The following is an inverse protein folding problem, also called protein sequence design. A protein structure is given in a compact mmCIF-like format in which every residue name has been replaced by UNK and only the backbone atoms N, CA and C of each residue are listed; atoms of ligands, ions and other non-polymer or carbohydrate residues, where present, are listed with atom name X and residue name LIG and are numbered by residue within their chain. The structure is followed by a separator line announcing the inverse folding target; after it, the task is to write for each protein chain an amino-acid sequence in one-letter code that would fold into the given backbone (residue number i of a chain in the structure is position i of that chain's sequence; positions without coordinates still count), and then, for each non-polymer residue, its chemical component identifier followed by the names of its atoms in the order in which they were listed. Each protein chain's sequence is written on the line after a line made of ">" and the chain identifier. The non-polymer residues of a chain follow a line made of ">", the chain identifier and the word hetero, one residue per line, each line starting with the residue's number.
data_IF_245440947139
#
_entry.id   IF_245440947139
#
_cell.length_a   1.000
_cell.length_b   1.000
_cell.length_c   1.000
_cell.angle_alpha   90.00
_cell.angle_beta   90.00
_cell.angle_gamma   90.00
#
_symmetry.space_group_name_H-M   'P 1'
#
loop_
_entity.id
_entity.type
_entity.pdbx_description
1 polymer ?
#
# COMPACT_ATOMS: atom_id res chain seq x y z
N UNK A 1 4.76 -13.43 -21.33
CA UNK A 1 5.68 -14.87 -21.88
C UNK A 1 6.70 -14.07 -20.66
N UNK A 2 7.17 -14.65 -19.49
CA UNK A 2 7.45 -14.62 -18.35
C UNK A 2 9.38 -14.20 -18.55
N UNK A 3 10.08 -15.30 -19.16
CA UNK A 3 11.06 -14.85 -19.85
C UNK A 3 11.57 -13.52 -20.91
N UNK A 4 10.81 -13.47 -21.78
CA UNK A 4 11.01 -12.16 -22.69
C UNK A 4 10.62 -10.94 -21.09
N UNK A 5 9.61 -10.93 -20.39
CA UNK A 5 9.68 -9.69 -19.25
C UNK A 5 11.08 -9.28 -18.69
N UNK A 6 11.57 -10.57 -18.21
CA UNK A 6 12.78 -10.75 -17.33
C UNK A 6 13.88 -9.98 -18.09
N UNK A 7 14.00 -10.49 -19.14
CA UNK A 7 15.19 -9.87 -20.19
C UNK A 7 15.08 -8.05 -19.98
N UNK A 8 13.92 -8.34 -20.44
CA UNK A 8 13.47 -6.36 -20.67
C UNK A 8 14.35 -5.80 -19.52
N UNK A 9 13.84 -6.45 -18.37
CA UNK A 9 14.01 -5.63 -17.13
C UNK A 9 15.77 -5.74 -16.81
N UNK A 10 15.82 -6.92 -16.85
CA UNK A 10 17.30 -6.96 -16.74
C UNK A 10 18.40 -5.82 -17.94
N UNK A 11 17.72 -5.79 -19.10
CA UNK A 11 18.27 -4.57 -20.39
C UNK A 11 18.18 -3.01 -19.71
N UNK A 12 16.86 -2.94 -19.11
CA UNK A 12 16.69 -1.67 -18.51
C UNK A 12 17.23 -1.43 -16.82
N UNK A 13 17.52 -1.93 -16.59
CA UNK A 13 18.63 -2.06 -15.21
C UNK A 13 19.82 -1.89 -15.74
N UNK A 14 20.46 -2.51 -16.56
CA UNK A 14 21.76 -2.32 -16.81
C UNK A 14 22.14 -1.10 -17.58
N UNK A 15 20.97 -0.38 -18.22
CA UNK A 15 20.69 1.45 -18.49
C UNK A 15 20.72 1.84 -17.57
N UNK A 16 20.06 1.92 -16.43
CA UNK A 16 20.24 2.50 -15.22
C UNK A 16 21.21 2.47 -14.45
N UNK A 17 22.08 1.28 -14.30
CA UNK A 17 23.42 1.54 -13.63
C UNK A 17 23.90 2.09 -14.35
N UNK A 18 24.53 2.28 -16.09
CA UNK A 18 25.13 2.42 -16.78
C UNK A 18 25.45 4.24 -16.72
N UNK A 19 24.13 4.81 -16.91
CA UNK A 19 23.39 6.05 -17.54
C UNK A 19 23.68 6.91 -16.43
N UNK A 20 23.15 6.55 -15.00
CA UNK A 20 22.49 6.69 -13.94
C UNK A 20 21.56 8.09 -13.84
N UNK A 21 20.43 8.07 -14.60
CA UNK A 21 19.61 9.06 -15.15
C UNK A 21 19.02 9.75 -13.62
N UNK A 22 18.56 8.93 -12.54
CA UNK A 22 18.58 9.09 -11.37
C UNK A 22 19.44 7.92 -10.69
N UNK A 23 19.07 8.04 -8.54
CA UNK A 23 19.66 7.80 -8.03
C UNK A 23 19.02 7.38 -6.99
N UNK A 24 18.62 6.12 -7.02
CA UNK A 24 17.70 5.16 -5.86
C UNK A 24 18.32 5.04 -4.74
N UNK A 25 17.82 6.19 -3.76
CA UNK A 25 18.63 6.16 -2.03
C UNK A 25 17.48 5.34 -1.45
N UNK A 26 16.58 5.31 -1.17
CA UNK A 26 15.91 4.46 -0.77
C UNK A 26 14.26 4.10 -0.68
N UNK A 27 13.29 2.89 -0.31
CA UNK A 27 12.14 2.58 -0.44
C UNK A 27 11.43 4.43 0.13
N UNK A 28 10.82 5.30 -0.21
CA UNK A 28 9.43 5.89 0.83
C UNK A 28 8.33 5.13 0.94
N UNK A 29 7.98 5.10 2.26
CA UNK A 29 6.27 4.67 2.25
C UNK A 29 5.51 5.61 1.32
N UNK A 30 4.86 4.26 0.21
CA UNK A 30 3.73 4.60 -0.28
C UNK A 30 2.84 5.70 0.04
N UNK A 31 2.18 5.57 1.41
CA UNK A 31 1.66 6.18 1.73
C UNK A 31 2.01 6.71 3.18
N UNK A 32 1.92 7.83 3.63
CA UNK A 32 2.32 8.43 5.46
C UNK A 32 0.83 7.58 5.63
N UNK A 33 0.90 6.91 7.08
CA UNK A 33 -0.39 6.98 7.75
C UNK A 33 -0.16 6.98 9.33
N UNK A 34 -1.25 8.20 9.73
CA UNK A 34 -1.56 8.65 10.79
C UNK A 34 -3.08 8.48 10.98
N UNK A 35 -3.80 8.04 12.30
CA UNK A 35 -5.02 8.20 11.79
C UNK A 35 -5.46 8.73 13.45
N UNK A 36 -6.79 9.62 13.90
CA UNK A 36 -7.46 10.23 14.90
C UNK A 36 -8.32 8.78 15.00
N UNK A 37 -8.39 8.39 16.51
CA UNK A 37 -9.31 7.96 16.86
C UNK A 37 -10.23 8.22 18.08
N UNK A 38 -10.48 9.50 17.86
CA UNK A 38 -11.34 10.02 19.15
C UNK A 38 -12.84 10.12 18.29
N UNK A 39 -13.06 9.66 17.16
CA UNK A 39 -14.40 9.75 16.91
C UNK A 39 -14.44 8.21 16.00
N UNK A 40 -14.09 8.07 15.50
CA UNK A 40 -13.94 6.40 14.45
C UNK A 40 -12.62 5.82 15.22
N UNK A 41 -12.42 4.55 15.20
CA UNK A 41 -11.66 3.77 15.82
C UNK A 41 -11.63 2.48 14.72
N UNK A 42 -10.38 1.45 14.89
CA UNK A 42 -10.48 0.14 13.82
C UNK A 42 -10.56 0.31 12.61
N UNK A 43 -9.20 1.13 12.18
CA UNK A 43 -8.67 1.91 11.31
C UNK A 43 -7.32 0.56 10.90
N UNK A 44 -7.76 -0.08 9.62
CA UNK A 44 -6.78 -0.77 8.91
C UNK A 44 -5.02 -0.79 9.70
N UNK A 45 -5.10 -1.60 9.84
CA UNK A 45 -3.25 -2.42 10.20
C UNK A 45 -2.83 -3.19 9.15
N UNK A 46 -1.88 -3.34 9.75
CA UNK A 46 -1.17 -4.93 9.04
C UNK A 46 -1.71 -6.15 9.82
N UNK A 47 -2.23 -7.02 8.71
CA UNK A 47 -3.16 -8.24 9.06
C UNK A 47 -4.43 -8.05 9.59
N UNK A 48 -4.72 -6.70 8.93
CA UNK A 48 -6.66 -5.76 9.39
C UNK A 48 -7.27 -7.23 8.26
N UNK A 49 -8.56 -7.30 8.14
CA UNK A 49 -8.85 -8.17 7.38
C UNK A 49 -10.26 -7.87 6.93
N UNK A 50 -10.96 -7.66 5.80
CA UNK A 50 -12.44 -7.60 5.61
C UNK A 50 -13.27 -9.09 6.56
N UNK A 51 -14.20 -8.96 6.10
CA UNK A 51 -15.19 -10.11 6.34
C UNK A 51 -15.09 -11.33 5.37
N UNK A 52 -14.38 -10.65 4.69
CA UNK A 52 -14.11 -12.26 3.45
C UNK A 52 -12.68 -12.60 3.58
N UNK A 53 -11.76 -12.24 4.98
CA UNK A 53 -10.74 -12.62 5.00
C UNK A 53 -9.38 -11.94 4.30
N UNK A 54 -9.55 -10.86 3.49
CA UNK A 54 -8.88 -10.49 2.76
C UNK A 54 -8.37 -9.63 3.17
N UNK A 55 -7.22 -9.45 3.45
CA UNK A 55 -5.91 -8.09 3.91
C UNK A 55 -6.02 -6.60 3.27
N UNK A 56 -6.46 -5.97 4.36
CA UNK A 56 -6.87 -4.74 3.64
C UNK A 56 -5.40 -4.08 3.89
N UNK A 57 -4.76 -3.05 2.96
CA UNK A 57 -4.00 -2.00 3.74
C UNK A 57 -3.93 -0.79 4.34
N UNK A 58 -3.26 -0.93 5.41
CA UNK A 58 -3.08 0.35 6.19
C UNK A 58 -2.80 1.72 5.19
N UNK A 59 -4.23 2.22 4.42
CA UNK A 59 -3.81 3.44 3.35
C UNK A 59 -4.73 3.73 4.16
N UNK A 60 -5.10 5.45 3.19
CA UNK A 60 -5.90 6.39 3.34
C UNK A 60 -7.44 6.35 2.79
N UNK A 61 -8.10 5.56 2.75
CA UNK A 61 -9.54 4.95 2.80
C UNK A 61 -9.71 5.09 1.71
N UNK A 62 -8.95 5.68 0.29
CA UNK A 62 -9.81 6.10 -0.68
C UNK A 62 -8.77 5.37 -2.00
N UNK A 63 -7.94 4.99 -1.70
CA UNK A 63 -7.21 4.07 -3.07
C UNK A 63 -7.14 2.75 -2.94
N UNK A 64 -6.88 2.26 -4.20
CA UNK A 64 -6.94 0.52 -4.06
C UNK A 64 -8.08 -0.16 -3.33
N UNK A 65 -7.25 -1.20 -2.86
CA UNK A 65 -8.51 -2.25 -1.94
C UNK A 65 -8.21 -1.28 -0.79
N UNK A 66 -7.85 -0.29 -0.23
CA UNK A 66 -8.08 0.63 1.11
C UNK A 66 -9.67 1.26 1.23
N UNK A 67 -10.07 1.42 0.70
CA UNK A 67 -11.56 1.49 0.37
C UNK A 67 -12.53 0.69 1.01
N UNK A 68 -12.07 -0.81 1.03
CA UNK A 68 -12.23 -1.22 1.56
C UNK A 68 -12.69 -1.49 3.67
N UNK A 69 -11.11 -1.01 4.15
CA UNK A 69 -11.95 -0.26 5.48
C UNK A 69 -12.76 0.67 5.47
N UNK A 70 -13.18 1.56 5.03
CA UNK A 70 -14.59 2.27 5.41
C UNK A 70 -15.74 1.12 5.61
N UNK A 71 -15.82 0.29 5.59
CA UNK A 71 -16.50 -0.89 5.82
C UNK A 71 -16.20 -1.41 7.44
N UNK A 72 -15.18 -1.53 7.80
CA UNK A 72 -14.34 -2.24 9.01
C UNK A 72 -14.04 -1.02 10.02
N UNK A 73 -14.24 0.44 9.86
CA UNK A 73 -13.91 1.36 10.82
C UNK A 73 -15.20 1.15 11.47
N UNK A 74 -15.05 1.45 13.23
CA UNK A 74 -16.16 1.72 13.93
C UNK A 74 -16.19 3.22 14.88
N UNK A 75 -17.73 3.77 14.15
CA UNK A 75 -17.87 4.87 15.68
C UNK A 75 -17.62 4.24 17.11
N UNK A 76 -16.57 5.06 18.07
CA UNK A 76 -16.55 4.92 19.17
C UNK A 76 -17.31 4.75 20.41
N UNK A 77 -18.98 5.53 19.81
CA UNK A 77 -20.04 5.16 20.41
C UNK A 77 -21.02 4.83 19.82
N UNK A 78 -20.98 4.54 18.24
CA UNK A 78 -21.95 4.20 17.79
C UNK A 78 -22.15 2.69 18.57
N UNK A 79 -23.94 2.31 18.07
CA UNK A 79 -24.37 0.43 17.99
C UNK A 79 -24.00 -0.08 17.36
#
# INVERSE_FOLDING_TARGET
>A
DQAKLKAAYTELSKIYLTDVPSFSLMYRPELFYTVNESVWTNFPQQGSKSEKGIEIPPYDLTDGYGIAGLYTIKLVNGK
#
